data_IF_786459082204
#
_entry.id   IF_786459082204
#
_cell.length_a   1.000
_cell.length_b   1.000
_cell.length_c   1.000
_cell.angle_alpha   90.00
_cell.angle_beta   90.00
_cell.angle_gamma   90.00
#
_symmetry.space_group_name_H-M   'P 1'
#
loop_
_entity.id
_entity.type
_entity.pdbx_description
1 polymer ?
#
# COMPACT_ATOMS: atom_id res chain seq x y z
N UNK A 1 3.12 -19.61 -50.87
CA UNK A 1 3.10 -19.81 -49.43
C UNK A 1 4.01 -18.38 -48.67
N UNK A 2 3.02 -18.10 -48.14
CA UNK A 2 3.92 -16.53 -47.48
C UNK A 2 2.88 -16.33 -46.87
N UNK A 3 2.45 -15.71 -45.54
CA UNK A 3 1.79 -14.59 -45.18
C UNK A 3 2.04 -14.90 -43.60
N UNK A 4 3.21 -14.33 -43.00
CA UNK A 4 2.87 -14.04 -41.84
C UNK A 4 2.73 -12.40 -41.70
N UNK A 5 0.96 -12.22 -41.08
CA UNK A 5 0.77 -11.40 -41.27
C UNK A 5 1.75 -10.40 -39.50
N UNK A 6 2.89 -9.11 -40.18
CA UNK A 6 3.41 -8.60 -38.68
C UNK A 6 2.36 -7.51 -38.14
N UNK A 7 1.70 -7.88 -37.38
CA UNK A 7 0.82 -7.44 -36.47
C UNK A 7 1.53 -6.27 -35.65
N UNK A 8 1.96 -5.07 -35.81
CA UNK A 8 2.33 -3.74 -35.32
C UNK A 8 2.19 -3.69 -33.81
N UNK A 9 3.46 -3.51 -33.20
CA UNK A 9 3.65 -3.70 -31.62
C UNK A 9 3.52 -2.41 -31.11
N UNK A 10 2.89 -1.30 -31.79
CA UNK A 10 2.84 -0.31 -31.82
C UNK A 10 1.19 -0.09 -30.22
N UNK A 11 0.30 -0.50 -30.37
CA UNK A 11 -0.45 0.14 -29.80
C UNK A 11 -0.62 -1.13 -28.29
N UNK A 12 -0.04 -1.95 -28.57
CA UNK A 12 -0.03 -2.46 -27.56
C UNK A 12 1.34 -1.57 -26.02
N UNK A 13 1.97 -1.79 -26.81
CA UNK A 13 3.49 -0.66 -26.40
C UNK A 13 2.65 0.91 -25.08
N UNK A 14 2.14 1.58 -26.19
CA UNK A 14 1.25 2.41 -26.04
C UNK A 14 0.32 2.19 -24.40
N UNK A 15 -0.43 1.28 -24.31
CA UNK A 15 -1.09 0.75 -23.48
C UNK A 15 -0.82 0.02 -22.46
N UNK A 16 -0.06 -0.63 -22.51
CA UNK A 16 1.41 -1.17 -21.69
C UNK A 16 2.13 0.48 -20.83
N UNK A 17 2.58 1.30 -21.68
CA UNK A 17 2.60 2.58 -21.18
C UNK A 17 1.95 3.20 -19.79
N UNK A 18 0.86 3.19 -20.70
CA UNK A 18 -0.50 3.86 -19.91
C UNK A 18 -0.95 3.27 -18.61
N UNK A 19 -0.75 1.54 -18.70
CA UNK A 19 -0.98 1.27 -17.57
C UNK A 19 0.00 1.47 -16.43
N UNK A 20 1.63 1.04 -16.85
CA UNK A 20 2.30 1.77 -16.11
C UNK A 20 2.28 3.00 -15.43
N UNK A 21 2.02 3.91 -16.22
CA UNK A 21 1.71 5.29 -15.43
C UNK A 21 0.88 5.30 -14.75
N UNK A 22 -0.47 4.83 -14.35
CA UNK A 22 -1.46 4.81 -13.93
C UNK A 22 -0.80 3.97 -12.53
N UNK A 23 -0.34 2.89 -12.63
CA UNK A 23 0.22 1.82 -11.26
C UNK A 23 0.94 3.05 -10.67
N UNK A 24 2.22 3.51 -11.56
CA UNK A 24 2.75 4.70 -10.60
C UNK A 24 2.02 5.75 -10.11
N UNK A 25 1.06 6.12 -10.93
CA UNK A 25 0.34 7.45 -9.95
C UNK A 25 -0.26 7.10 -8.73
N UNK A 26 -0.41 5.91 -9.08
CA UNK A 26 -1.27 5.35 -7.61
C UNK A 26 -0.54 5.04 -6.70
N UNK A 27 0.42 4.19 -6.82
CA UNK A 27 1.52 4.44 -5.63
C UNK A 27 2.10 5.39 -5.58
N UNK A 28 2.12 6.15 -6.26
CA UNK A 28 2.64 8.13 -5.33
C UNK A 28 1.52 8.56 -4.24
N UNK A 29 0.45 8.62 -4.77
CA UNK A 29 -0.49 9.17 -4.23
C UNK A 29 -1.24 8.06 -2.81
N UNK A 30 -1.12 6.97 -3.16
CA UNK A 30 -1.16 6.04 -1.23
C UNK A 30 0.54 6.61 -0.66
N UNK A 31 1.57 6.43 -1.30
CA UNK A 31 2.38 6.43 -0.50
C UNK A 31 2.67 8.02 0.01
N UNK A 32 2.06 8.91 -0.79
CA UNK A 32 1.74 10.62 0.04
C UNK A 32 0.71 10.22 1.09
N UNK A 33 0.04 10.25 0.97
CA UNK A 33 -1.44 9.83 2.01
C UNK A 33 -0.59 9.14 3.15
N UNK A 34 -0.38 8.28 3.41
CA UNK A 34 0.73 7.18 4.25
C UNK A 34 1.26 8.00 4.63
N UNK A 35 2.05 8.55 4.25
CA UNK A 35 3.77 9.54 4.49
C UNK A 35 2.83 10.77 5.04
N UNK A 36 1.87 11.28 4.80
CA UNK A 36 0.95 12.44 5.16
C UNK A 36 0.19 12.07 6.96
N UNK A 37 0.42 10.42 7.01
CA UNK A 37 -0.54 10.58 7.99
C UNK A 37 -2.09 10.42 8.00
N UNK A 38 -2.60 10.55 6.65
CA UNK A 38 -3.65 10.59 6.04
C UNK A 38 -4.72 8.84 6.30
N UNK A 39 -3.80 8.33 6.29
CA UNK A 39 -3.76 6.48 6.43
C UNK A 39 -3.15 6.11 7.19
N UNK A 40 -2.99 5.10 8.05
CA UNK A 40 -2.84 4.27 8.99
C UNK A 40 -1.95 2.94 7.85
N UNK A 41 -0.34 2.53 8.40
CA UNK A 41 -0.53 1.33 7.74
C UNK A 41 -0.98 0.15 7.67
N UNK A 42 -1.78 0.32 9.38
CA UNK A 42 -2.38 -0.69 10.03
C UNK A 42 -3.69 -0.42 9.59
N UNK A 43 -4.55 0.25 8.90
CA UNK A 43 -5.90 0.60 8.65
C UNK A 43 -5.37 0.02 7.12
N UNK A 44 -4.45 0.35 5.94
CA UNK A 44 -4.31 -0.23 4.81
C UNK A 44 -3.62 -1.76 4.71
N UNK A 45 -3.53 -2.15 6.11
CA UNK A 45 -3.35 -3.43 5.86
C UNK A 45 -4.67 -4.42 6.77
N UNK A 46 -5.51 -3.66 7.23
CA UNK A 46 -6.95 -3.96 7.65
C UNK A 46 -7.71 -4.08 6.04
N UNK A 47 -8.27 -2.97 5.87
CA UNK A 47 -8.75 -2.75 4.60
C UNK A 47 -8.64 -3.41 3.39
N UNK A 48 -7.26 -3.98 3.05
CA UNK A 48 -6.19 -4.50 1.94
C UNK A 48 -7.28 -3.77 0.56
N UNK A 49 -7.12 -2.84 0.49
CA UNK A 49 -7.64 -2.05 -0.82
C UNK A 49 -7.00 -2.79 -1.93
N UNK A 50 -7.37 -3.17 -2.97
CA UNK A 50 -6.82 -3.50 -3.99
C UNK A 50 -5.33 -2.71 -4.86
N UNK A 51 -5.08 -1.61 -4.56
CA UNK A 51 -4.23 -1.29 -5.06
C UNK A 51 -2.80 -0.90 -4.59
N UNK A 52 -2.61 -1.75 -2.63
CA UNK A 52 -2.15 -2.33 -1.89
C UNK A 52 -2.13 -3.42 -1.96
N UNK A 53 -2.98 -4.70 -2.63
CA UNK A 53 -2.45 -5.73 -2.55
C UNK A 53 -1.57 -6.12 -3.57
N UNK A 54 -1.12 -5.54 -4.09
CA UNK A 54 -0.06 -5.51 -5.10
C UNK A 54 1.51 -5.14 -4.52
N UNK A 55 1.35 -4.63 -3.64
CA UNK A 55 2.20 -3.87 -3.09
C UNK A 55 3.04 -4.70 -2.01
N UNK A 56 4.47 -4.78 -1.80
CA UNK A 56 5.31 -5.43 -0.70
C UNK A 56 4.71 -5.04 0.81
N UNK A 57 4.82 -5.70 2.00
CA UNK A 57 4.42 -5.07 2.80
C UNK A 57 5.68 -4.31 3.53
N UNK A 58 6.71 -4.49 2.90
CA UNK A 58 7.81 -3.80 3.00
C UNK A 58 7.90 -1.92 2.80
N UNK A 59 7.57 -2.11 1.26
CA UNK A 59 7.18 -0.95 0.71
C UNK A 59 5.98 -0.23 1.52
N UNK A 60 4.80 -0.97 2.22
CA UNK A 60 3.83 -0.09 2.40
C UNK A 60 4.49 0.19 4.34
N UNK A 61 5.06 -0.55 4.60
CA UNK A 61 5.76 0.03 5.65
C UNK A 61 6.82 1.37 5.59
N UNK A 62 7.54 1.16 5.17
CA UNK A 62 8.54 1.93 4.44
C UNK A 62 8.26 3.68 4.15
N UNK A 63 6.56 3.88 3.97
CA UNK A 63 6.23 4.64 3.32
C UNK A 63 5.32 5.53 4.25
N UNK A 64 5.50 5.02 5.69
CA UNK A 64 5.07 6.12 6.64
C UNK A 64 6.21 6.27 7.47
N UNK A 65 6.09 7.50 8.38
CA UNK A 65 7.03 8.25 8.54
C UNK A 65 7.19 7.65 10.12
N UNK A 66 8.82 7.93 9.92
CA UNK A 66 9.32 6.92 10.76
C UNK A 66 9.82 5.74 11.07
N UNK A 67 9.74 5.09 10.13
CA UNK A 67 9.78 4.04 9.57
C UNK A 67 10.99 3.60 8.39
N UNK A 68 12.78 3.51 8.86
CA UNK A 68 13.30 3.15 8.17
C UNK A 68 13.62 1.55 8.06
N UNK A 69 14.46 1.17 7.17
CA UNK A 69 15.05 -0.04 6.68
C UNK A 69 15.19 -1.09 7.81
N UNK A 70 15.56 -0.85 8.87
CA UNK A 70 16.17 -1.93 9.84
C UNK A 70 14.65 -1.61 10.54
N UNK A 71 13.93 -0.65 10.90
CA UNK A 71 12.54 -0.63 12.13
C UNK A 71 12.02 -1.81 11.40
N UNK A 72 11.25 -1.72 10.10
CA UNK A 72 10.84 -2.53 8.87
C UNK A 72 11.40 -4.34 9.15
N UNK A 73 12.66 -4.20 8.86
CA UNK A 73 13.14 -5.85 8.57
C UNK A 73 13.04 -6.23 10.09
N UNK A 74 12.95 -5.55 11.36
CA UNK A 74 13.08 -5.99 12.70
C UNK A 74 11.29 -6.24 12.70
N UNK A 75 10.41 -5.84 12.90
CA UNK A 75 9.20 -6.43 12.68
C UNK A 75 8.52 -7.45 11.60
N UNK A 76 9.06 -7.57 10.54
CA UNK A 76 8.61 -8.44 9.87
C UNK A 76 9.57 -10.02 10.12
N UNK A 77 10.36 -9.56 11.06
CA UNK A 77 11.41 -10.73 11.03
C UNK A 77 10.84 -11.17 12.38
N UNK A 78 9.82 -10.50 13.14
CA UNK A 78 9.40 -10.57 14.41
C UNK A 78 7.99 -11.44 14.25
N UNK A 79 7.60 -11.20 12.84
CA UNK A 79 6.15 -11.64 12.62
C UNK A 79 6.07 -12.52 11.86
N UNK A 80 7.34 -13.19 11.51
CA UNK A 80 7.70 -14.23 10.35
C UNK A 80 7.22 -14.12 8.95
N UNK A 81 7.03 -12.84 8.96
CA UNK A 81 6.22 -11.97 6.93
C UNK A 81 8.00 -11.71 6.55
N UNK A 82 7.84 -12.36 5.19
CA UNK A 82 9.00 -12.11 4.48
C UNK A 82 8.83 -10.17 4.06
N UNK A 83 10.06 -9.44 3.70
CA UNK A 83 9.96 -8.44 3.08
C UNK A 83 9.02 -7.96 1.90
N UNK A 84 9.27 -9.55 1.00
CA UNK A 84 8.61 -8.96 -0.61
C UNK A 84 7.27 -9.74 -0.54
N UNK A 85 7.04 -10.28 0.72
CA UNK A 85 5.46 -10.83 0.65
C UNK A 85 4.59 -9.51 0.18
N UNK A 86 3.22 -9.83 -0.71
CA UNK A 86 2.67 -8.82 -0.66
C UNK A 86 1.54 -8.94 0.43
N UNK A 87 0.86 -7.28 0.22
CA UNK A 87 -0.21 -6.92 1.32
C UNK A 87 -1.29 -7.99 1.04
N UNK A 88 -1.69 -8.33 0.06
CA UNK A 88 -2.56 -9.29 -0.43
C UNK A 88 -2.59 -10.57 -0.41
N UNK A 89 -1.57 -11.13 0.30
CA UNK A 89 -1.20 -12.40 0.16
C UNK A 89 -1.03 -12.90 1.65
N UNK A 90 -1.43 -11.67 2.32
CA UNK A 90 -1.32 -11.96 3.95
C UNK A 90 -2.76 -12.78 4.13
N UNK A 91 -2.32 -13.48 5.26
CA UNK A 91 -4.11 -14.49 6.00
C UNK A 91 -4.68 -13.04 6.73
N UNK A 92 -6.16 -13.11 6.92
CA UNK A 92 -6.54 -12.28 7.90
C UNK A 92 -6.34 -11.98 9.19
N UNK A 93 -6.22 -13.66 9.74
CA UNK A 93 -5.44 -13.77 10.83
C UNK A 93 -3.91 -12.70 11.20
N UNK A 94 -3.28 -12.88 9.88
CA UNK A 94 -1.88 -12.13 9.91
C UNK A 94 -1.99 -10.49 10.35
N UNK A 95 -2.67 -10.18 8.52
CA UNK A 95 -3.51 -8.92 8.44
C UNK A 95 -3.66 -8.20 10.28
N UNK A 96 -4.62 -8.44 10.55
CA UNK A 96 -4.97 -7.78 12.32
C UNK A 96 -3.87 -8.39 13.41
N UNK A 97 -3.12 -9.54 13.27
CA UNK A 97 -1.81 -9.43 14.16
C UNK A 97 -0.89 -8.37 13.76
N UNK A 98 -0.49 -8.04 12.58
CA UNK A 98 0.60 -6.79 12.14
C UNK A 98 -0.19 -5.59 12.36
N UNK A 99 -1.75 -5.22 12.25
CA UNK A 99 -2.05 -4.30 12.34
C UNK A 99 -2.67 -3.72 13.48
N UNK A 100 -2.31 -4.93 14.62
CA UNK A 100 -2.30 -4.45 16.54
C UNK A 100 -1.12 -4.22 16.86
N UNK A 101 -0.04 -4.68 16.52
CA UNK A 101 1.51 -4.04 16.54
C UNK A 101 1.80 -2.84 15.88
N UNK A 102 0.79 -2.79 14.39
CA UNK A 102 1.31 -1.36 13.98
C UNK A 102 0.76 -0.21 14.09
N UNK A 103 -0.19 -0.47 15.37
CA UNK A 103 -0.87 0.42 16.23
C UNK A 103 -0.28 1.44 17.02
N UNK A 104 0.33 2.14 16.90
CA UNK A 104 1.24 2.98 17.99
C UNK A 104 0.38 3.25 18.89
N UNK A 105 0.98 2.52 20.17
CA UNK A 105 0.64 3.01 21.29
C UNK A 105 0.83 4.43 21.95
N UNK A 106 -0.61 4.52 21.60
CA UNK A 106 -1.12 6.22 21.33
C UNK A 106 -0.14 7.16 22.36
N UNK A 107 0.82 7.84 21.75
CA UNK A 107 2.13 8.70 22.07
C UNK A 107 2.21 9.45 21.28
N UNK A 108 1.44 10.44 21.62
CA UNK A 108 1.17 12.29 21.38
C UNK A 108 0.99 12.15 19.79
N UNK A 109 0.07 13.34 19.66
CA UNK A 109 0.47 13.91 18.19
C UNK A 109 -1.34 13.45 17.34
N UNK A 110 -2.21 13.58 17.27
CA UNK A 110 -2.87 15.07 16.77
C UNK A 110 -4.21 15.01 16.22
N UNK A 111 -5.13 15.71 16.93
CA UNK A 111 -6.43 15.65 16.26
C UNK A 111 -6.51 15.64 14.71
N UNK A 112 -7.60 14.45 13.99
CA UNK A 112 -8.45 14.64 12.76
C UNK A 112 -9.91 13.63 13.35
N UNK A 113 -10.25 14.28 14.26
CA UNK A 113 -12.15 13.45 14.46
C UNK A 113 -12.20 15.24 13.74
N UNK A 114 -13.34 15.38 13.12
CA UNK A 114 -14.23 16.39 12.23
C UNK A 114 -14.38 16.03 10.65
N UNK A 115 -14.70 14.88 10.15
CA UNK A 115 -15.91 15.07 9.50
C UNK A 115 -17.14 14.16 10.07
N UNK A 116 -18.04 14.50 11.05
CA UNK A 116 -19.16 14.65 11.39
C UNK A 116 -20.15 15.24 10.68
N UNK A 117 -20.54 14.77 9.66
CA UNK A 117 -21.18 15.37 8.60
C UNK A 117 -22.94 16.15 9.37
N UNK A 118 -23.15 17.30 9.74
CA UNK A 118 -24.09 17.27 9.29
C UNK A 118 -25.58 16.48 9.59
N UNK A 119 -26.88 17.16 10.87
CA UNK A 119 -28.03 17.46 10.49
C UNK A 119 -28.68 19.07 11.20
N UNK A 120 -29.82 19.13 11.18
CA UNK A 120 -30.19 20.38 10.42
C UNK A 120 -30.72 21.27 11.44
N UNK A 121 -31.00 22.62 11.22
CA UNK A 121 -32.23 23.61 11.70
C UNK A 121 -33.77 23.44 11.40
#
# INVERSE_FOLDING_TARGET
MLQTATMTPEPQRLRALERANEVRLARAEMKRRIADGVVSAADVILDCPQAVSSWSVADLLMSQRGWGTTRCRKFLSRNDVSEIKRVGSLTERQRRLLAAQLRPARGRLGAQSWIQIGTPG
#
